data_IF_776950490603
#
_entry.id   IF_776950490603
#
_cell.length_a   1.000
_cell.length_b   1.000
_cell.length_c   1.000
_cell.angle_alpha   90.00
_cell.angle_beta   90.00
_cell.angle_gamma   90.00
#
_symmetry.space_group_name_H-M   'P 1'
#
loop_
_entity.id
_entity.type
_entity.pdbx_description
1 polymer ?
#
# COMPACT_ATOMS: atom_id res chain seq x y z
N UNK A 1 5.65 -7.15 27.44
CA UNK A 1 5.75 -5.68 26.43
C UNK A 1 4.58 -5.71 25.22
N UNK A 2 3.41 -5.38 25.19
CA UNK A 2 2.65 -5.66 24.46
C UNK A 2 1.66 -4.52 24.46
N UNK A 3 2.18 -3.37 24.05
CA UNK A 3 1.29 -2.50 24.47
C UNK A 3 1.31 -0.86 23.12
N UNK A 4 2.24 -1.68 21.75
CA UNK A 4 3.06 -0.40 20.96
C UNK A 4 1.95 -0.65 19.81
N UNK A 5 1.13 -1.24 19.27
CA UNK A 5 0.88 -1.31 17.95
C UNK A 5 -0.56 -0.97 17.23
N UNK A 6 -1.63 -0.35 18.45
CA UNK A 6 -2.84 0.04 18.27
C UNK A 6 -2.72 1.51 17.60
N UNK A 7 -1.65 1.68 17.78
CA UNK A 7 -2.31 3.65 17.38
C UNK A 7 -2.47 3.91 15.72
N UNK A 8 -2.34 2.82 15.35
CA UNK A 8 -2.38 3.29 13.32
C UNK A 8 -3.97 3.33 12.91
N UNK A 9 -4.89 3.15 13.30
CA UNK A 9 -6.15 3.23 12.79
C UNK A 9 -6.54 4.20 12.93
N UNK A 10 -6.80 5.40 13.53
CA UNK A 10 -7.20 6.48 14.10
C UNK A 10 -6.61 7.49 13.59
N UNK A 11 -5.61 7.96 13.66
CA UNK A 11 -5.28 9.24 13.24
C UNK A 11 -5.17 9.23 11.50
N UNK A 12 -5.90 9.81 11.02
CA UNK A 12 -5.91 10.05 9.40
C UNK A 12 -6.28 11.65 9.53
N UNK A 13 -5.20 12.05 10.33
CA UNK A 13 -5.68 13.67 9.90
C UNK A 13 -4.34 14.42 10.58
N UNK A 14 -2.83 14.18 9.32
CA UNK A 14 -2.38 15.56 9.68
C UNK A 14 -0.96 15.58 8.34
N UNK A 15 -1.89 16.58 7.58
CA UNK A 15 -1.73 17.13 6.71
C UNK A 15 -0.15 18.14 7.21
N UNK A 16 1.15 17.24 6.69
CA UNK A 16 2.65 17.81 7.09
C UNK A 16 2.81 17.95 5.73
N UNK A 17 3.13 19.27 5.25
CA UNK A 17 3.84 19.64 4.08
C UNK A 17 5.61 19.84 4.27
N UNK A 18 5.62 18.82 4.28
CA UNK A 18 7.27 19.14 4.28
C UNK A 18 8.07 19.29 3.07
N UNK A 19 7.91 20.80 2.04
CA UNK A 19 8.24 20.47 0.88
C UNK A 19 10.73 20.14 1.62
N UNK A 20 10.91 19.57 1.11
CA UNK A 20 11.87 19.00 1.67
C UNK A 20 12.93 17.95 0.77
N UNK A 21 14.07 18.78 0.03
CA UNK A 21 14.67 18.47 -1.08
C UNK A 21 15.22 16.92 -0.78
N UNK A 22 14.95 16.38 -2.88
CA UNK A 22 16.11 15.23 -2.67
C UNK A 22 15.42 13.69 -2.74
N UNK A 23 14.26 13.52 -2.86
CA UNK A 23 13.87 12.29 -3.07
C UNK A 23 13.28 11.54 -4.49
N UNK A 24 13.57 10.91 -4.53
CA UNK A 24 13.58 10.16 -5.97
C UNK A 24 12.22 10.46 -6.50
N UNK A 25 12.47 11.00 -7.82
CA UNK A 25 10.90 11.52 -8.32
C UNK A 25 10.24 10.32 -8.95
N UNK A 26 9.58 10.48 -8.75
CA UNK A 26 7.91 9.38 -9.32
C UNK A 26 7.67 10.16 -10.65
N UNK A 27 8.07 9.84 -11.47
CA UNK A 27 8.18 10.16 -13.04
C UNK A 27 7.54 10.02 -13.57
N UNK A 28 5.80 9.01 -13.47
CA UNK A 28 4.86 8.65 -14.60
C UNK A 28 3.86 9.20 -13.51
N UNK A 29 2.99 9.81 -14.35
CA UNK A 29 1.34 9.63 -14.49
C UNK A 29 0.72 8.52 -14.40
N UNK A 30 -0.42 8.06 -14.18
CA UNK A 30 -1.37 7.18 -14.87
C UNK A 30 -1.50 7.00 -16.21
N UNK A 31 -1.98 7.53 -17.28
CA UNK A 31 -1.56 8.18 -18.14
C UNK A 31 0.26 8.12 -18.82
N UNK A 32 1.03 8.29 -18.28
CA UNK A 32 2.68 7.99 -18.90
C UNK A 32 3.22 6.97 -18.68
N UNK A 33 2.76 6.10 -17.65
CA UNK A 33 3.36 4.54 -17.17
C UNK A 33 2.07 3.42 -18.00
N UNK A 34 3.41 3.36 -19.51
CA UNK A 34 2.71 2.31 -20.39
C UNK A 34 3.14 0.94 -20.16
N UNK A 35 4.26 0.49 -19.41
CA UNK A 35 4.56 -0.58 -19.09
C UNK A 35 4.30 -1.23 -18.34
N UNK A 36 3.16 -2.27 -19.19
CA UNK A 36 2.35 -3.42 -17.97
C UNK A 36 3.27 -4.93 -17.10
N UNK A 37 4.17 -4.94 -17.67
CA UNK A 37 5.45 -5.79 -17.27
C UNK A 37 5.90 -5.68 -15.89
N UNK A 38 6.06 -6.58 -15.26
CA UNK A 38 6.57 -6.69 -13.66
C UNK A 38 8.12 -6.42 -13.62
N UNK A 39 8.53 -7.29 -15.02
CA UNK A 39 9.92 -7.70 -15.09
C UNK A 39 10.79 -5.81 -15.88
N UNK A 40 10.10 -5.08 -16.55
CA UNK A 40 11.00 -3.36 -16.71
C UNK A 40 10.43 -3.07 -15.47
N UNK A 41 10.72 -3.20 -14.62
CA UNK A 41 10.92 -2.40 -12.78
C UNK A 41 12.05 -2.97 -12.37
N UNK A 42 12.72 -1.77 -11.69
CA UNK A 42 13.45 -2.41 -10.45
C UNK A 42 13.05 -2.95 -9.35
N UNK A 43 13.89 -3.87 -8.50
CA UNK A 43 13.11 -3.14 -6.97
C UNK A 43 13.19 -2.28 -6.01
N UNK A 44 12.55 -1.24 -6.47
CA UNK A 44 12.65 -0.01 -5.78
C UNK A 44 11.14 -0.37 -5.63
N UNK A 45 10.89 1.21 -4.43
CA UNK A 45 9.36 1.21 -4.00
C UNK A 45 8.49 2.73 -5.00
N UNK A 46 9.73 3.33 -5.38
CA UNK A 46 9.00 4.25 -6.80
C UNK A 46 8.77 3.37 -8.03
N UNK A 47 9.34 2.32 -8.31
CA UNK A 47 9.01 1.45 -9.45
C UNK A 47 7.95 0.30 -9.15
N UNK A 48 7.19 0.10 -8.16
CA UNK A 48 6.01 -0.18 -7.74
C UNK A 48 4.91 0.74 -7.92
N UNK A 49 5.44 1.96 -7.31
CA UNK A 49 3.92 2.98 -7.65
C UNK A 49 4.16 3.03 -9.08
N UNK A 50 4.98 2.64 -10.14
CA UNK A 50 5.28 3.34 -11.36
C UNK A 50 4.46 1.91 -11.96
N UNK A 51 4.83 0.74 -11.64
CA UNK A 51 3.90 -0.48 -12.15
C UNK A 51 2.55 -0.19 -11.49
N UNK A 52 2.41 -0.02 -10.54
CA UNK A 52 0.63 -0.04 -10.10
C UNK A 52 0.19 1.18 -10.92
N UNK A 53 0.60 2.23 -11.51
CA UNK A 53 0.26 3.50 -12.10
C UNK A 53 -0.38 2.61 -13.58
N UNK A 54 0.84 2.53 -13.88
CA UNK A 54 0.94 1.61 -15.18
C UNK A 54 -0.96 0.57 -15.56
N UNK A 55 -1.15 -0.32 -14.55
CA UNK A 55 -2.25 -0.25 -14.26
C UNK A 55 -3.31 -0.11 -14.01
N UNK A 56 -3.44 1.69 -13.96
CA UNK A 56 -4.22 2.48 -14.01
C UNK A 56 -4.78 2.18 -12.35
N UNK A 57 -4.21 1.53 -11.35
CA UNK A 57 -4.55 1.23 -10.19
C UNK A 57 -4.80 2.40 -8.93
N UNK A 58 -3.59 3.47 -8.90
CA UNK A 58 -3.18 4.29 -8.48
C UNK A 58 -2.68 5.35 -9.31
N UNK A 59 -2.67 6.92 -9.04
CA UNK A 59 -2.32 8.15 -9.65
C UNK A 59 -1.13 8.85 -8.34
N UNK A 60 0.13 8.37 -8.67
CA UNK A 60 0.64 9.06 -7.96
C UNK A 60 1.11 10.50 -8.32
N UNK A 61 1.08 11.02 -9.16
CA UNK A 61 1.11 12.14 -9.68
C UNK A 61 0.50 13.02 -10.77
N UNK A 62 -0.57 13.55 -10.08
CA UNK A 62 -1.78 14.18 -11.87
C UNK A 62 -1.01 15.59 -12.43
N UNK A 63 -0.42 15.49 -13.63
CA UNK A 63 -0.27 16.58 -14.24
C UNK A 63 0.11 18.08 -14.08
N UNK A 64 -1.56 18.49 -12.97
CA UNK A 64 -2.11 19.81 -13.10
C UNK A 64 -2.18 19.85 -11.16
N UNK A 65 -1.55 18.64 -10.87
CA UNK A 65 -1.65 18.92 -9.13
C UNK A 65 -0.88 18.67 -8.64
N UNK A 66 0.54 18.17 -9.02
CA UNK A 66 1.18 17.40 -8.70
C UNK A 66 0.80 16.17 -7.94
N UNK A 67 2.01 15.80 -6.38
CA UNK A 67 1.75 14.51 -5.97
C UNK A 67 -0.01 14.48 -5.45
N UNK A 68 -0.67 13.28 -5.68
CA UNK A 68 -1.73 13.09 -5.14
C UNK A 68 -2.10 11.63 -3.64
N UNK A 69 -1.35 11.63 -3.79
CA UNK A 69 -0.62 10.75 -2.40
C UNK A 69 -0.61 11.40 -0.88
N UNK A 70 -0.90 10.98 0.24
CA UNK A 70 -0.65 11.25 1.28
C UNK A 70 0.48 9.95 1.92
N UNK A 71 1.88 10.59 2.76
CA UNK A 71 2.67 10.05 3.06
C UNK A 71 2.01 9.82 4.79
N UNK A 72 2.72 8.30 4.79
CA UNK A 72 2.13 7.61 6.28
C UNK A 72 2.93 7.18 6.80
N UNK A 73 2.59 7.26 8.37
CA UNK A 73 3.49 7.20 9.67
C UNK A 73 4.34 5.62 9.76
N UNK A 74 4.72 5.28 8.24
CA UNK A 74 5.72 3.78 8.05
C UNK A 74 5.70 3.16 9.44
N UNK A 75 6.63 4.34 9.92
CA UNK A 75 7.77 3.86 11.38
C UNK A 75 6.78 3.33 12.30
N UNK A 76 5.82 3.37 12.62
CA UNK A 76 4.54 3.08 13.38
C UNK A 76 4.39 1.06 13.04
N UNK A 77 4.85 0.83 11.59
CA UNK A 77 4.87 -0.91 11.77
C UNK A 77 6.06 -1.21 11.23
N UNK A 78 7.16 -0.15 11.30
CA UNK A 78 8.90 -0.83 11.53
C UNK A 78 8.81 -0.46 9.70
N UNK A 79 7.77 -0.01 8.77
CA UNK A 79 8.73 0.16 7.67
C UNK A 79 9.06 1.02 7.36
N UNK A 80 10.38 1.59 6.44
CA UNK A 80 10.58 2.18 5.81
C UNK A 80 10.20 4.22 5.45
N UNK A 81 9.25 3.51 4.31
CA UNK A 81 8.34 4.53 3.85
C UNK A 81 6.72 4.04 3.69
N UNK A 82 5.90 4.90 3.77
CA UNK A 82 4.10 4.36 2.82
C UNK A 82 3.56 5.56 2.73
N UNK A 83 3.20 5.68 1.57
CA UNK A 83 1.83 6.05 1.29
C UNK A 83 0.34 5.72 0.66
N UNK A 84 -0.53 6.45 0.81
CA UNK A 84 -2.04 6.46 0.61
C UNK A 84 -1.98 6.94 -0.79
N UNK A 85 -2.91 5.82 -1.50
CA UNK A 85 -3.80 6.26 -2.67
C UNK A 85 -5.08 6.25 -2.52
N UNK A 86 -5.70 7.06 -3.60
CA UNK A 86 -6.99 7.25 -3.58
C UNK A 86 -7.13 5.84 -4.68
N UNK A 87 -7.58 4.64 -5.04
CA UNK A 87 -8.19 3.74 -6.21
C UNK A 87 -8.68 4.40 -7.21
N UNK A 88 -7.90 4.28 -8.34
CA UNK A 88 -8.64 5.03 -9.46
C UNK A 88 -10.04 4.56 -10.05
N UNK A 89 -10.58 2.90 -9.85
CA UNK A 89 -11.70 2.27 -10.59
C UNK A 89 -12.45 2.77 -9.47
N UNK A 90 -12.35 3.53 -8.01
CA UNK A 90 -13.59 3.51 -7.43
C UNK A 90 -12.96 4.65 -6.61
N UNK A 91 -13.77 5.57 -6.12
CA UNK A 91 -14.26 6.43 -4.87
C UNK A 91 -13.92 6.25 -3.31
N UNK A 92 -14.77 4.54 -3.55
CA UNK A 92 -14.79 3.89 -1.97
C UNK A 92 -13.47 3.44 -1.56
N UNK A 93 -12.88 3.47 -2.69
CA UNK A 93 -11.15 2.99 -1.79
C UNK A 93 -10.40 3.30 -1.65
N UNK A 94 -8.97 3.00 -0.45
CA UNK A 94 -7.70 3.38 -0.62
C UNK A 94 -6.55 2.41 -0.73
N UNK A 95 -5.93 2.69 -1.32
CA UNK A 95 -4.56 1.51 -1.64
C UNK A 95 -3.14 2.33 -0.35
N UNK A 96 -2.88 1.42 0.91
CA UNK A 96 -1.88 2.10 1.38
C UNK A 96 -0.84 1.13 0.72
N UNK A 97 0.41 1.28 0.00
CA UNK A 97 1.69 0.66 0.33
C UNK A 97 2.91 1.05 1.36
N UNK A 98 3.52 0.35 1.33
CA UNK A 98 4.68 0.54 2.41
C UNK A 98 5.55 -0.32 2.07
N UNK A 99 7.11 -0.07 2.43
CA UNK A 99 8.53 -0.51 1.62
C UNK A 99 8.64 -0.85 3.40
N UNK A 100 9.82 -1.72 3.42
CA UNK A 100 10.50 -2.52 4.33
C UNK A 100 11.71 -2.75 4.22
N UNK A 101 13.15 -2.78 4.70
CA UNK A 101 14.22 -2.79 4.95
C UNK A 101 14.33 -4.36 5.52
N UNK A 102 14.08 -5.26 4.45
CA UNK A 102 14.64 -6.76 5.11
C UNK A 102 16.16 -7.12 5.81
N UNK A 103 16.72 -6.47 5.73
CA UNK A 103 18.34 -6.35 5.55
C UNK A 103 18.46 -5.56 6.91
N UNK A 104 17.38 -4.84 7.55
CA UNK A 104 17.39 -3.79 8.52
C UNK A 104 15.99 -3.63 9.28
N UNK A 105 15.82 -5.02 9.19
CA UNK A 105 14.50 -5.22 10.73
C UNK A 105 14.50 -5.07 11.90
N UNK A 106 13.39 -4.61 12.31
CA UNK A 106 12.90 -4.29 13.46
C UNK A 106 12.17 -5.08 14.44
N UNK A 107 12.09 -5.44 15.53
CA UNK A 107 10.78 -6.30 15.68
C UNK A 107 9.12 -6.20 15.45
N UNK A 108 8.88 -4.36 15.76
CA UNK A 108 7.56 -4.45 15.18
C UNK A 108 7.39 -4.65 13.83
N UNK A 109 8.53 -4.48 12.71
CA UNK A 109 8.30 -4.93 11.28
C UNK A 109 8.05 -6.53 11.45
N UNK A 110 9.46 -7.38 12.07
CA UNK A 110 9.10 -8.82 12.39
C UNK A 110 7.18 -9.18 12.83
N UNK A 111 7.24 -8.66 13.88
CA UNK A 111 5.58 -8.61 14.01
C UNK A 111 4.85 -8.48 13.02
N UNK A 112 4.81 -7.52 12.11
CA UNK A 112 3.96 -7.39 11.58
C UNK A 112 3.90 -8.32 9.80
N UNK A 113 5.04 -8.51 9.83
CA UNK A 113 5.20 -9.73 8.39
C UNK A 113 4.92 -10.53 8.46
N UNK A 114 5.51 -10.82 9.94
CA UNK A 114 5.20 -12.53 10.37
C UNK A 114 3.42 -12.58 10.01
N UNK A 115 2.67 -11.86 11.19
CA UNK A 115 1.52 -11.83 11.13
C UNK A 115 0.68 -11.91 10.10
N UNK A 116 0.84 -10.81 8.79
CA UNK A 116 0.35 -10.98 7.87
C UNK A 116 1.04 -12.14 6.96
N UNK A 117 2.10 -12.68 7.05
CA UNK A 117 2.65 -13.79 5.99
C UNK A 117 1.73 -15.03 6.27
N UNK A 118 1.14 -15.14 8.03
CA UNK A 118 0.41 -16.07 8.65
C UNK A 118 -1.07 -16.49 8.59
N UNK A 119 -1.79 -14.91 8.28
CA UNK A 119 -2.95 -15.39 8.09
C UNK A 119 -3.53 -14.40 7.35
N UNK A 120 -2.85 -13.36 6.64
CA UNK A 120 -3.24 -12.29 5.77
C UNK A 120 -3.70 -11.26 6.40
N UNK A 121 -3.83 -11.25 7.76
CA UNK A 121 -4.46 -10.19 8.95
C UNK A 121 -3.51 -9.34 10.18
N UNK A 122 -3.13 -8.61 10.84
CA UNK A 122 -3.05 -8.20 11.61
C UNK A 122 -4.50 -8.06 12.85
N UNK A 123 -3.66 -8.04 14.29
CA UNK A 123 -4.90 -7.24 15.20
C UNK A 123 -3.90 -6.25 15.80
N UNK A 124 -5.33 -5.49 15.75
CA UNK A 124 -5.08 -3.51 16.43
C UNK A 124 -5.12 -3.82 17.51
N UNK A 125 -4.37 -3.13 18.67
CA UNK A 125 -4.39 -2.92 19.95
C UNK A 125 -5.52 -3.15 20.67
N UNK A 126 -7.05 -2.98 20.37
CA UNK A 126 -8.09 -3.52 20.69
C UNK A 126 -8.55 -4.94 20.44
N UNK A 127 -7.84 -5.79 19.61
CA UNK A 127 -8.02 -7.48 19.61
C UNK A 127 -8.75 -7.28 18.23
N UNK A 128 -9.41 -6.57 17.12
CA UNK A 128 -9.96 -6.72 16.68
C UNK A 128 -8.98 -7.34 15.21
N UNK A 129 -9.64 -7.98 14.56
CA UNK A 129 -8.53 -8.88 13.24
C UNK A 129 -8.83 -7.91 12.08
N UNK A 130 -8.20 -7.07 11.64
CA UNK A 130 -7.68 -6.57 10.32
C UNK A 130 -7.48 -7.24 8.91
N UNK A 131 -8.41 -7.86 8.23
CA UNK A 131 -7.79 -8.41 6.98
C UNK A 131 -8.22 -7.28 5.67
N UNK A 132 -7.33 -7.48 5.01
CA UNK A 132 -7.10 -6.34 3.87
C UNK A 132 -5.79 -6.10 3.63
N UNK A 133 -4.60 -6.44 4.26
CA UNK A 133 -3.49 -7.00 4.20
C UNK A 133 -2.82 -8.38 3.39
N UNK A 134 -1.92 -7.60 2.07
CA UNK A 134 -1.27 -8.52 1.51
C UNK A 134 0.42 -7.81 1.10
N UNK A 135 1.13 -9.06 1.39
CA UNK A 135 3.10 -9.04 1.19
C UNK A 135 2.95 -9.29 -0.78
N UNK A 136 3.78 -8.63 -1.16
CA UNK A 136 4.64 -8.58 -2.42
C UNK A 136 5.09 -10.18 -1.99
N UNK A 137 5.46 -10.81 -3.42
CA UNK A 137 5.85 -12.38 -3.49
C UNK A 137 7.12 -12.04 -2.74
N UNK A 138 8.04 -11.38 -2.71
CA UNK A 138 9.52 -11.12 -2.23
C UNK A 138 9.43 -11.00 -0.62
N UNK A 139 8.06 -10.59 -0.51
CA UNK A 139 7.77 -10.07 1.31
C UNK A 139 8.59 -8.68 1.41
N UNK A 140 9.21 -7.61 0.61
CA UNK A 140 9.60 -6.26 1.00
C UNK A 140 8.30 -5.50 0.58
N UNK A 141 7.43 -5.51 0.24
CA UNK A 141 6.35 -4.48 0.28
C UNK A 141 4.51 -4.71 0.54
N UNK A 142 4.00 -4.03 1.48
CA UNK A 142 2.70 -4.33 2.15
C UNK A 142 1.86 -4.23 1.09
N UNK A 143 0.85 -4.30 1.19
CA UNK A 143 -0.38 -3.39 0.39
C UNK A 143 -1.48 -3.66 1.35
N UNK A 144 -2.28 -2.72 2.01
CA UNK A 144 -3.39 -2.45 2.43
C UNK A 144 -4.38 -2.10 1.67
N UNK A 145 -5.78 -2.48 1.49
CA UNK A 145 -6.79 -2.53 0.47
C UNK A 145 -7.62 -1.93 1.19
N UNK A 146 -8.37 -0.59 1.36
CA UNK A 146 -9.72 -0.64 2.53
C UNK A 146 -10.53 0.09 1.43
N UNK A 147 -11.67 -0.76 1.63
CA UNK A 147 -13.04 -0.39 0.90
C UNK A 147 -14.08 -0.44 1.63
N UNK A 148 -14.33 0.68 1.84
CA UNK A 148 -15.46 0.99 2.69
C UNK A 148 -16.78 0.73 2.25
N UNK A 149 -17.36 0.39 0.63
CA UNK A 149 -18.39 -0.21 0.29
C UNK A 149 -18.62 -1.73 0.93
N UNK A 150 -17.85 -2.13 1.15
CA UNK A 150 -17.44 -3.77 1.27
C UNK A 150 -17.68 -3.25 3.11
N UNK A 151 -19.40 -3.85 3.42
CA UNK A 151 -19.93 -4.03 4.80
C UNK A 151 -19.81 -5.40 5.63
N UNK A 152 -19.73 -6.35 5.01
CA UNK A 152 -19.44 -7.85 5.66
C UNK A 152 -18.83 -8.66 4.08
N UNK A 153 -18.27 -10.08 4.73
CA UNK A 153 -17.69 -11.10 4.19
C UNK A 153 -18.59 -11.34 2.96
N UNK A 154 -19.73 -11.23 2.66
CA UNK A 154 -21.08 -11.60 1.97
C UNK A 154 -20.56 -11.29 0.65
N UNK A 155 -20.10 -11.65 0.17
CA UNK A 155 -20.01 -11.82 -1.65
C UNK A 155 -19.85 -10.90 -2.27
N UNK A 156 -18.70 -9.38 -2.02
CA UNK A 156 -19.03 -8.59 -3.42
C UNK A 156 -18.70 -10.05 -4.60
N UNK A 157 -19.96 -9.71 -5.28
CA UNK A 157 -20.08 -10.31 -6.50
C UNK A 157 -19.95 -9.42 -7.79
N UNK A 158 -19.21 -7.81 -7.43
CA UNK A 158 -19.89 -6.59 -8.39
C UNK A 158 -18.10 -6.75 -8.85
N UNK A 159 -18.61 -6.04 -10.29
CA UNK A 159 -17.04 -5.28 -10.80
C UNK A 159 -16.18 -5.10 -9.99
N UNK A 160 -16.51 -4.37 -9.08
CA UNK A 160 -15.53 -3.64 -7.78
C UNK A 160 -14.68 -5.07 -6.78
N UNK A 161 -15.48 -6.38 -6.83
CA UNK A 161 -14.71 -7.08 -6.14
C UNK A 161 -13.78 -7.57 -7.12
N UNK A 162 -14.38 -7.70 -8.36
CA UNK A 162 -13.03 -8.73 -9.01
C UNK A 162 -11.70 -7.65 -10.00
N UNK A 163 -11.88 -6.08 -9.50
CA UNK A 163 -11.01 -5.11 -9.95
C UNK A 163 -10.04 -5.03 -8.75
N UNK A 164 -10.75 -5.73 -7.37
CA UNK A 164 -9.93 -5.35 -6.10
C UNK A 164 -9.03 -6.87 -6.22
N UNK A 165 -9.35 -7.87 -6.48
CA UNK A 165 -8.76 -9.23 -6.81
C UNK A 165 -7.68 -8.96 -8.05
N UNK A 166 -7.79 -8.27 -9.34
CA UNK A 166 -7.04 -7.77 -10.09
C UNK A 166 -5.95 -7.01 -9.51
N UNK A 167 -6.26 -6.06 -8.68
CA UNK A 167 -5.27 -5.28 -8.33
C UNK A 167 -4.32 -5.98 -7.24
N UNK A 168 -4.82 -7.02 -6.06
CA UNK A 168 -4.36 -7.66 -5.44
C UNK A 168 -2.96 -8.42 -5.94
N UNK A 169 -3.40 -9.24 -7.47
CA UNK A 169 -3.00 -9.99 -7.83
C UNK A 169 -1.89 -9.61 -8.70
N UNK A 170 -2.06 -8.62 -9.39
CA UNK A 170 -0.95 -7.78 -9.61
C UNK A 170 -0.05 -6.90 -9.11
N UNK A 171 -0.32 -6.47 -7.69
CA UNK A 171 0.73 -6.22 -6.56
C UNK A 171 1.69 -7.47 -6.35
N UNK A 172 1.01 -8.73 -5.74
CA UNK A 172 1.97 -9.91 -5.84
C UNK A 172 2.87 -10.25 -6.71
N UNK A 173 2.11 -9.94 -7.96
CA UNK A 173 3.34 -9.74 -9.61
C UNK A 173 4.81 -9.33 -9.06
N UNK A 174 4.58 -8.20 -8.46
CA UNK A 174 5.96 -7.22 -8.50
C UNK A 174 6.60 -8.20 -8.07
N UNK A 175 7.84 -8.44 -8.89
CA UNK A 175 9.21 -9.06 -7.99
C UNK A 175 8.79 -10.12 -7.29
N UNK A 176 7.99 -11.10 -8.50
CA UNK A 176 7.96 -12.27 -7.89
C UNK A 176 8.82 -13.56 -8.20
#
# INVERSE_FOLDING_TARGET
>A
MKKIIALLLCLGMFAAVCAGCGGPQITATGDEATNKSADAYKDTYDDLLNYLSAWGYINPLEKNKGVTYTEMRADLIGAKQGRRFNAQHTKNATIELYEFDLSKSNATADEVLSSVKADGSFQNLFGDKVDSFYLSSNGKYLMVYNDTSITDDTKDTDENYTKRQEVIDKFKEFKK
#
